data_IF_872311306505
#
_entry.id   IF_872311306505
#
_cell.length_a   1.000
_cell.length_b   1.000
_cell.length_c   1.000
_cell.angle_alpha   90.00
_cell.angle_beta   90.00
_cell.angle_gamma   90.00
#
_symmetry.space_group_name_H-M   'P 1'
#
loop_
_entity.id
_entity.type
_entity.pdbx_description
1 polymer ?
#
# COMPACT_ATOMS: atom_id res chain seq x y z
N UNK A 1 -14.90 2.16 -8.03
CA UNK A 1 -13.14 2.05 -7.48
C UNK A 1 -12.56 0.83 -8.07
N UNK A 2 -11.37 1.47 -8.63
CA UNK A 2 -10.35 0.13 -9.49
C UNK A 2 -10.19 -0.40 -7.95
N UNK A 3 -9.82 -2.23 -8.84
CA UNK A 3 -8.86 -2.45 -8.18
C UNK A 3 -7.71 -3.11 -8.83
N UNK A 4 -6.68 -3.23 -8.23
CA UNK A 4 -4.93 -4.14 -8.73
C UNK A 4 -5.03 -5.18 -8.01
N UNK A 5 -4.57 -6.91 -8.72
CA UNK A 5 -4.50 -7.68 -8.21
C UNK A 5 -2.48 -7.71 -8.01
N UNK A 6 -2.37 -7.93 -6.75
CA UNK A 6 -1.11 -8.34 -6.34
C UNK A 6 -0.87 -9.12 -5.59
N UNK A 7 0.33 -9.92 -6.06
CA UNK A 7 0.57 -10.98 -5.37
C UNK A 7 -0.99 -12.53 -5.23
N UNK A 8 -1.90 -11.98 -5.89
CA UNK A 8 -3.31 -13.10 -5.52
C UNK A 8 -4.06 -12.22 -4.39
N UNK A 9 -4.11 -11.37 -4.61
CA UNK A 9 -4.09 -9.82 -3.62
C UNK A 9 -5.08 -9.00 -4.00
N UNK A 10 -6.32 -8.86 -4.20
CA UNK A 10 -7.03 -7.91 -4.32
C UNK A 10 -6.56 -6.17 -3.58
N UNK A 11 -6.29 -5.19 -4.01
CA UNK A 11 -6.11 -4.36 -3.07
C UNK A 11 -7.43 -2.89 -4.24
N UNK A 12 -7.58 -2.29 -3.22
CA UNK A 12 -8.49 -1.05 -3.52
C UNK A 12 -7.88 -0.06 -3.74
N UNK A 13 -7.84 0.37 -5.08
CA UNK A 13 -7.19 2.03 -5.52
C UNK A 13 -8.16 3.12 -5.91
N UNK A 14 -8.39 4.06 -5.21
CA UNK A 14 -8.72 5.18 -5.49
C UNK A 14 -7.73 6.30 -6.02
N UNK A 15 -8.45 6.97 -7.10
CA UNK A 15 -8.04 7.91 -7.87
C UNK A 15 -8.91 9.40 -7.24
N UNK A 16 -8.01 10.42 -6.73
CA UNK A 16 -8.72 11.65 -6.52
C UNK A 16 -7.97 12.71 -6.97
N UNK A 17 -8.79 13.45 -7.30
CA UNK A 17 -7.99 14.89 -8.42
C UNK A 17 -6.59 14.02 -9.53
N UNK A 18 -5.58 14.33 -9.10
CA UNK A 18 -4.65 13.53 -10.18
C UNK A 18 -3.25 12.73 -9.23
N UNK A 19 -3.70 12.47 -8.06
CA UNK A 19 -2.87 11.45 -7.30
C UNK A 19 -3.99 10.08 -6.99
N UNK A 20 -3.07 8.61 -6.80
CA UNK A 20 -3.80 7.19 -6.98
C UNK A 20 -3.24 7.12 -4.71
N UNK A 21 -4.23 6.73 -4.68
CA UNK A 21 -4.05 6.32 -3.09
C UNK A 21 -4.37 4.50 -3.49
N UNK A 22 -4.09 3.98 -2.69
CA UNK A 22 -3.80 2.24 -2.28
C UNK A 22 -4.41 2.00 -1.20
N UNK A 23 -5.67 0.76 -0.98
CA UNK A 23 -5.97 0.65 0.35
C UNK A 23 -4.50 -0.10 1.28
N UNK A 24 -4.11 0.49 2.15
CA UNK A 24 -3.37 -0.22 3.38
C UNK A 24 -3.72 -1.19 3.86
N UNK A 25 -4.99 -1.23 4.24
CA UNK A 25 -5.87 -2.19 5.22
C UNK A 25 -5.96 -3.67 4.21
N UNK A 26 -6.32 -3.63 3.19
CA UNK A 26 -6.09 -4.31 1.92
C UNK A 26 -4.96 -4.84 1.47
N UNK A 27 -3.61 -4.36 1.30
CA UNK A 27 -2.24 -4.67 1.68
C UNK A 27 -1.98 -5.52 3.02
N UNK A 28 -2.68 -5.05 4.15
CA UNK A 28 -2.44 -5.55 5.58
C UNK A 28 -3.08 -7.25 5.69
N UNK A 29 -4.29 -7.11 5.00
CA UNK A 29 -5.05 -8.21 5.19
C UNK A 29 -4.82 -9.66 4.20
N UNK A 30 -3.91 -9.08 3.39
CA UNK A 30 -2.94 -10.40 2.35
C UNK A 30 -1.94 -11.27 3.02
N UNK A 31 -1.45 -10.50 4.39
CA UNK A 31 -0.42 -11.37 4.87
C UNK A 31 -1.18 -12.02 6.03
N UNK A 32 -1.63 -13.04 6.14
CA UNK A 32 -2.10 -14.43 6.74
C UNK A 32 -2.57 -13.87 8.52
N UNK A 33 -3.88 -14.18 8.16
CA UNK A 33 -4.72 -13.83 8.95
C UNK A 33 -5.18 -12.39 9.71
N UNK A 34 -6.40 -12.42 9.64
CA UNK A 34 -7.28 -10.74 10.22
C UNK A 34 -6.87 -10.59 11.15
N UNK A 35 -5.82 -11.01 12.59
CA UNK A 35 -5.62 -10.98 13.47
C UNK A 35 -4.35 -10.13 13.73
N UNK A 36 -3.62 -9.63 12.62
CA UNK A 36 -2.49 -8.87 12.42
C UNK A 36 -2.44 -7.97 11.44
N UNK A 37 -3.65 -7.32 11.01
CA UNK A 37 -3.77 -6.67 9.79
C UNK A 37 -3.29 -5.20 10.43
N UNK A 38 -3.91 -4.90 12.13
CA UNK A 38 -3.76 -3.83 12.85
C UNK A 38 -2.13 -3.20 13.41
N UNK A 39 -2.10 -4.54 13.56
CA UNK A 39 -0.05 -4.61 13.79
C UNK A 39 0.92 -3.91 13.02
N UNK A 40 0.22 -5.27 11.48
CA UNK A 40 1.31 -4.89 10.40
C UNK A 40 0.99 -3.13 9.48
N UNK A 41 -0.13 -2.57 9.91
CA UNK A 41 -1.06 -0.88 9.54
C UNK A 41 0.33 0.14 10.59
N UNK A 42 0.40 -0.77 11.95
CA UNK A 42 0.98 0.18 13.49
C UNK A 42 2.22 -0.10 12.35
N UNK A 43 3.10 -1.19 12.44
CA UNK A 43 4.06 -1.30 11.88
C UNK A 43 4.79 -0.31 10.68
N UNK A 44 3.83 -0.66 9.68
CA UNK A 44 4.05 0.04 8.81
C UNK A 44 4.11 1.80 9.06
N UNK A 45 3.01 2.61 10.05
CA UNK A 45 2.75 3.45 10.15
C UNK A 45 4.05 3.94 11.49
N UNK A 46 4.69 3.28 12.06
CA UNK A 46 5.52 3.47 12.87
C UNK A 46 6.67 3.87 12.58
N UNK A 47 7.22 3.10 11.86
CA UNK A 47 8.18 2.76 10.21
C UNK A 47 8.42 3.92 9.20
N UNK A 48 8.91 5.42 9.59
CA UNK A 48 9.25 6.18 8.61
C UNK A 48 9.81 5.66 7.59
N UNK A 49 10.84 4.59 7.92
CA UNK A 49 11.71 3.81 6.95
C UNK A 49 10.58 3.80 5.49
N UNK A 50 9.00 3.01 6.31
CA UNK A 50 8.26 2.15 5.16
C UNK A 50 7.62 3.34 4.20
N UNK A 51 7.51 4.14 4.47
CA UNK A 51 6.90 5.72 3.94
C UNK A 51 7.88 6.28 2.67
N UNK A 52 9.20 5.90 3.87
CA UNK A 52 10.50 6.85 2.81
C UNK A 52 10.75 5.70 1.97
N UNK A 53 10.93 4.61 1.84
CA UNK A 53 11.01 3.36 1.16
C UNK A 53 10.36 3.06 -0.03
N UNK A 54 8.28 3.37 0.61
CA UNK A 54 7.80 3.57 -0.66
C UNK A 54 7.94 5.09 -1.90
N UNK A 55 8.39 6.11 -1.17
CA UNK A 55 8.38 6.65 -2.18
C UNK A 55 9.95 7.01 -3.14
N UNK A 56 11.24 6.20 -2.68
CA UNK A 56 12.08 6.18 -3.01
C UNK A 56 11.75 5.29 -4.32
N UNK A 57 10.96 4.00 -4.03
CA UNK A 57 10.59 3.00 -4.78
C UNK A 57 10.06 3.34 -5.65
N UNK A 58 9.22 4.65 -5.84
CA UNK A 58 8.12 5.39 -6.76
C UNK A 58 9.19 6.12 -7.95
N UNK A 59 10.16 7.04 -7.03
CA UNK A 59 11.10 7.70 -8.08
C UNK A 59 12.00 6.48 -8.82
N UNK A 60 11.91 5.68 -8.15
CA UNK A 60 12.98 4.68 -9.02
C UNK A 60 12.17 4.25 -9.89
N UNK A 61 11.16 3.46 -9.45
CA UNK A 61 10.26 2.65 -10.35
C UNK A 61 8.94 2.94 -11.48
N UNK A 62 9.03 4.36 -10.85
CA UNK A 62 7.41 5.09 -11.66
C UNK A 62 8.43 6.66 -12.26
N UNK A 63 9.40 7.04 -13.19
CA UNK A 63 10.38 8.20 -13.48
C UNK A 63 9.25 9.20 -14.15
N UNK A 64 8.20 9.10 -14.13
CA UNK A 64 7.09 9.98 -15.09
C UNK A 64 5.95 10.23 -14.13
N UNK A 65 6.00 10.05 -12.54
CA UNK A 65 5.24 10.28 -11.98
C UNK A 65 5.48 12.20 -11.25
#
# INVERSE_FOLDING_TARGET
MAKINVHHTEITVISIADSDYISLTDMANAKEGDSRAADVIKNLLRTSYALEFLSIWEQINNVHF
#
